data_IF_827816955218
#
_entry.id   IF_827816955218
#
_cell.length_a   1.000
_cell.length_b   1.000
_cell.length_c   1.000
_cell.angle_alpha   90.00
_cell.angle_beta   90.00
_cell.angle_gamma   90.00
#
_symmetry.space_group_name_H-M   'P 1'
#
loop_
_entity.id
_entity.type
_entity.pdbx_description
1 polymer ?
#
# COMPACT_ATOMS: atom_id res chain seq x y z
N UNK A 1 -13.32 -0.13 -37.03
CA UNK A 1 -11.98 0.56 -37.30
C UNK A 1 -12.77 1.65 -36.30
N UNK A 2 -12.73 1.10 -35.25
CA UNK A 2 -13.71 1.93 -34.00
C UNK A 2 -12.39 2.62 -32.81
N UNK A 3 -12.50 3.40 -32.60
CA UNK A 3 -11.71 4.50 -31.91
C UNK A 3 -12.38 3.96 -30.38
N UNK A 4 -11.92 3.71 -29.29
CA UNK A 4 -12.70 3.33 -28.08
C UNK A 4 -12.16 4.74 -27.24
N UNK A 5 -14.02 5.13 -27.03
CA UNK A 5 -13.73 7.27 -26.43
C UNK A 5 -13.16 7.18 -25.03
N UNK A 6 -12.41 7.85 -24.66
CA UNK A 6 -12.29 8.13 -23.54
C UNK A 6 -13.05 8.83 -22.38
N UNK A 7 -13.91 8.29 -21.42
CA UNK A 7 -14.82 8.62 -21.20
C UNK A 7 -14.46 9.81 -19.60
N UNK A 8 -13.31 10.05 -19.53
CA UNK A 8 -13.03 11.59 -18.84
C UNK A 8 -12.21 12.35 -19.82
N UNK A 9 -13.04 13.04 -20.13
CA UNK A 9 -12.84 14.89 -21.02
C UNK A 9 -12.16 15.65 -20.11
N UNK A 10 -11.28 16.39 -19.89
CA UNK A 10 -11.25 17.43 -19.04
C UNK A 10 -12.22 18.72 -19.42
N UNK A 11 -13.03 18.80 -18.09
CA UNK A 11 -13.74 20.00 -18.17
C UNK A 11 -12.71 21.34 -17.55
N UNK A 12 -12.66 22.45 -18.11
CA UNK A 12 -12.14 23.37 -17.59
C UNK A 12 -12.66 24.31 -16.47
N UNK A 13 -11.48 25.01 -15.98
CA UNK A 13 -11.16 25.56 -14.60
C UNK A 13 -12.29 26.70 -14.49
N UNK A 14 -13.03 26.49 -13.41
CA UNK A 14 -13.39 28.24 -12.85
C UNK A 14 -12.85 28.04 -11.33
N UNK A 15 -13.00 29.33 -10.79
CA UNK A 15 -11.89 29.55 -9.58
C UNK A 15 -13.09 29.32 -8.31
N UNK A 16 -12.65 29.51 -7.16
CA UNK A 16 -13.09 29.37 -5.90
C UNK A 16 -13.93 28.00 -4.90
N UNK A 17 -13.76 27.54 -3.96
CA UNK A 17 -13.39 28.70 -2.66
C UNK A 17 -12.35 27.86 -1.74
N UNK A 18 -11.61 28.72 -1.19
CA UNK A 18 -10.35 28.35 0.42
C UNK A 18 -10.79 26.49 0.68
N UNK A 19 -9.68 26.36 1.17
CA UNK A 19 -9.76 25.17 1.81
C UNK A 19 -10.24 25.15 3.28
N UNK A 20 -10.73 24.31 4.00
CA UNK A 20 -10.64 24.70 5.31
C UNK A 20 -9.38 24.32 5.70
N UNK A 21 -8.78 25.47 6.64
CA UNK A 21 -7.45 25.60 7.40
C UNK A 21 -7.80 24.76 8.49
N UNK A 22 -7.48 23.12 8.54
CA UNK A 22 -7.17 22.99 9.96
C UNK A 22 -6.70 23.62 10.97
N UNK A 23 -7.12 24.51 11.61
CA UNK A 23 -6.55 24.55 12.86
C UNK A 23 -5.64 24.12 14.09
N UNK A 24 -4.84 23.79 14.16
CA UNK A 24 -3.75 22.80 14.80
C UNK A 24 -4.32 23.43 16.47
N UNK A 25 -5.06 22.41 16.73
CA UNK A 25 -5.33 22.95 18.43
C UNK A 25 -4.26 22.49 19.38
N UNK A 26 -3.65 23.07 19.88
CA UNK A 26 -2.35 22.97 20.97
C UNK A 26 -3.03 22.61 22.14
N UNK A 27 -2.77 21.21 22.53
CA UNK A 27 -2.31 21.20 24.13
C UNK A 27 -2.37 19.85 24.61
N UNK A 28 -1.27 18.89 23.96
CA UNK A 28 -0.33 17.68 24.19
C UNK A 28 0.82 18.11 24.48
N UNK A 29 1.93 18.27 25.42
CA UNK A 29 3.61 18.79 25.57
C UNK A 29 4.21 17.87 23.87
N UNK A 30 4.67 18.84 23.56
CA UNK A 30 5.17 18.33 21.95
C UNK A 30 6.18 17.72 22.06
N UNK A 31 6.25 16.14 21.56
CA UNK A 31 7.17 15.06 21.78
C UNK A 31 8.53 15.47 21.00
N UNK A 32 8.10 15.90 19.90
CA UNK A 32 9.14 16.82 18.79
C UNK A 32 10.59 17.42 19.63
N UNK A 33 10.28 17.94 20.89
CA UNK A 33 12.22 18.50 21.07
C UNK A 33 12.54 17.20 21.82
N UNK A 34 12.02 16.07 21.97
CA UNK A 34 12.74 14.76 22.28
C UNK A 34 13.22 13.68 21.36
N UNK A 35 12.75 13.61 19.92
CA UNK A 35 13.36 12.60 19.26
C UNK A 35 14.67 12.94 18.02
N UNK A 36 15.36 11.68 17.91
CA UNK A 36 16.42 11.90 17.01
C UNK A 36 16.18 13.04 15.75
N UNK A 37 17.45 13.93 15.77
CA UNK A 37 17.17 14.74 14.23
C UNK A 37 17.17 13.70 12.95
N UNK A 38 16.87 14.01 11.95
CA UNK A 38 16.68 13.33 10.47
C UNK A 38 18.13 13.33 10.29
N UNK A 39 19.16 14.15 10.81
CA UNK A 39 20.64 13.92 10.24
C UNK A 39 21.12 12.98 11.29
N UNK A 40 20.84 12.79 12.18
CA UNK A 40 21.55 11.62 12.97
C UNK A 40 20.86 10.01 12.63
N UNK A 41 19.54 10.05 12.35
CA UNK A 41 19.05 8.92 11.92
C UNK A 41 19.53 8.14 10.49
N UNK A 42 19.92 9.11 9.81
CA UNK A 42 20.70 8.84 8.80
C UNK A 42 21.77 7.98 8.66
N UNK A 43 22.78 8.34 10.38
CA UNK A 43 24.20 7.56 9.84
C UNK A 43 24.30 7.23 11.32
N UNK A 44 22.96 6.86 12.15
CA UNK A 44 23.04 6.09 13.29
C UNK A 44 21.80 4.79 12.80
N UNK A 45 21.82 3.86 14.25
CA UNK A 45 20.91 2.58 14.26
C UNK A 45 21.47 1.38 13.11
N UNK A 46 20.71 0.58 12.96
CA UNK A 46 20.62 -0.36 12.24
C UNK A 46 19.05 -0.70 11.63
N UNK A 47 18.99 -1.16 10.49
CA UNK A 47 18.48 -0.97 9.07
C UNK A 47 17.56 -2.59 9.47
N UNK A 48 16.21 -2.46 9.62
CA UNK A 48 15.80 -3.66 10.20
C UNK A 48 15.51 -4.48 9.15
N UNK A 49 15.94 -4.58 7.62
CA UNK A 49 16.59 -5.64 6.64
C UNK A 49 17.69 -4.94 6.56
N UNK A 50 18.82 -5.28 6.40
CA UNK A 50 19.69 -4.50 6.00
C UNK A 50 20.61 -5.60 4.28
N UNK A 51 19.55 -6.75 4.41
CA UNK A 51 19.67 -7.64 3.27
C UNK A 51 19.17 -6.84 1.81
N UNK A 52 18.33 -5.92 2.46
CA UNK A 52 17.21 -5.47 1.24
C UNK A 52 17.27 -3.76 0.81
N UNK A 53 18.65 -3.36 1.08
CA UNK A 53 19.01 -2.13 0.77
C UNK A 53 18.97 -1.67 -0.42
N UNK A 54 19.07 -2.38 -1.64
CA UNK A 54 18.84 -2.04 -2.36
C UNK A 54 17.58 -1.78 -3.27
N UNK A 55 16.93 -2.50 -2.55
CA UNK A 55 15.14 -2.02 -2.41
C UNK A 55 15.15 -0.93 -2.14
N UNK A 56 15.20 -0.67 -0.85
CA UNK A 56 14.98 0.39 -0.16
C UNK A 56 15.42 1.85 -0.97
N UNK A 57 16.49 1.78 -1.42
CA UNK A 57 17.07 2.36 -2.12
C UNK A 57 16.43 3.11 -3.27
N UNK A 58 16.27 1.93 -4.40
CA UNK A 58 14.96 1.44 -5.46
C UNK A 58 13.70 2.77 -5.24
N UNK A 59 13.05 2.48 -4.11
CA UNK A 59 11.81 2.83 -3.53
C UNK A 59 12.13 4.17 -2.50
N UNK A 60 12.91 4.76 -2.41
CA UNK A 60 13.10 5.98 -1.68
C UNK A 60 12.71 5.87 0.04
N UNK A 61 12.63 4.72 0.30
CA UNK A 61 12.19 4.38 1.76
C UNK A 61 13.06 3.38 2.02
N UNK A 62 13.32 4.05 3.44
CA UNK A 62 14.27 3.23 4.77
C UNK A 62 13.52 3.16 5.68
N UNK A 63 14.00 1.78 6.86
CA UNK A 63 13.22 1.29 8.11
C UNK A 63 14.15 1.31 9.15
N UNK A 64 14.74 1.91 10.12
CA UNK A 64 15.59 1.79 11.12
C UNK A 64 15.27 1.56 12.55
N UNK A 65 15.87 0.99 12.85
CA UNK A 65 15.90 0.38 14.76
C UNK A 65 16.91 1.15 15.32
N UNK A 66 16.48 2.70 16.03
CA UNK A 66 17.51 3.53 16.84
C UNK A 66 17.50 3.35 18.43
N UNK A 67 18.78 3.32 19.04
CA UNK A 67 18.88 3.54 20.30
C UNK A 67 18.40 5.30 20.69
N UNK A 68 17.63 5.44 21.55
CA UNK A 68 17.54 7.03 21.71
C UNK A 68 17.25 7.09 22.80
N UNK A 69 18.12 7.72 23.99
CA UNK A 69 17.77 8.28 25.01
C UNK A 69 17.62 6.87 25.98
N UNK A 70 18.09 5.74 26.10
CA UNK A 70 17.97 4.59 26.43
C UNK A 70 16.98 3.56 25.78
N UNK A 71 16.32 3.73 24.95
CA UNK A 71 15.03 3.49 24.19
C UNK A 71 15.10 3.29 23.10
N UNK A 72 14.98 1.83 22.69
CA UNK A 72 14.60 1.47 20.82
C UNK A 72 13.69 1.52 20.43
N UNK A 73 13.51 2.59 19.42
CA UNK A 73 12.73 3.45 18.51
C UNK A 73 12.78 2.82 16.79
N UNK A 74 11.63 2.75 16.19
CA UNK A 74 11.37 2.31 14.99
C UNK A 74 11.21 3.80 14.18
N UNK A 75 12.35 4.12 12.90
CA UNK A 75 11.97 5.02 11.89
C UNK A 75 11.77 4.90 10.85
N UNK A 76 10.89 5.25 10.00
CA UNK A 76 10.12 5.06 8.70
C UNK A 76 10.66 6.54 7.61
N UNK A 77 11.65 6.44 7.27
CA UNK A 77 11.87 7.68 6.51
C UNK A 77 12.67 7.96 4.88
N UNK A 78 11.91 8.45 4.27
CA UNK A 78 12.44 8.71 2.75
C UNK A 78 11.55 9.50 1.65
N UNK A 79 12.26 9.67 0.41
CA UNK A 79 11.32 10.73 -0.53
C UNK A 79 10.18 10.23 -0.53
N UNK A 80 10.10 8.74 -0.43
CA UNK A 80 8.56 7.97 -1.05
C UNK A 80 7.82 7.65 0.43
N UNK A 81 7.90 8.45 1.50
CA UNK A 81 7.46 8.31 2.61
C UNK A 81 6.54 9.27 3.25
N UNK A 82 5.31 9.59 3.39
CA UNK A 82 4.07 10.14 3.32
C UNK A 82 3.71 10.25 4.79
N UNK A 83 3.42 11.64 5.00
CA UNK A 83 2.61 11.77 6.80
C UNK A 83 1.40 11.28 7.03
N UNK A 84 1.02 10.73 5.91
CA UNK A 84 -0.37 9.78 5.72
C UNK A 84 -0.55 8.92 6.63
N UNK A 85 0.76 7.99 6.68
CA UNK A 85 1.10 6.58 7.01
C UNK A 85 0.92 6.49 8.77
N UNK A 86 1.32 8.05 9.06
CA UNK A 86 1.46 8.67 10.42
C UNK A 86 -0.11 9.14 10.84
N UNK A 87 -0.68 9.75 10.17
CA UNK A 87 -2.07 10.11 10.46
C UNK A 87 -2.99 8.94 10.23
N UNK A 88 -3.53 8.08 9.77
CA UNK A 88 -4.13 6.89 9.59
C UNK A 88 -3.68 5.82 10.90
N UNK A 89 -2.63 5.98 10.96
CA UNK A 89 -2.06 5.19 12.42
C UNK A 89 -2.94 5.52 13.76
N UNK A 90 -2.32 6.92 13.83
CA UNK A 90 -3.14 7.83 14.57
C UNK A 90 -4.77 7.53 15.07
N UNK A 91 -5.50 7.55 13.70
CA UNK A 91 -6.74 7.43 13.30
C UNK A 91 -7.68 6.27 14.52
N UNK A 92 -6.56 5.18 13.28
CA UNK A 92 -6.69 4.09 13.56
C UNK A 92 -6.64 3.55 15.21
N UNK A 93 -6.00 4.35 16.12
CA UNK A 93 -5.65 3.82 17.69
C UNK A 93 -6.43 4.43 18.26
N UNK A 94 -7.18 5.79 18.12
CA UNK A 94 -7.94 6.32 18.67
C UNK A 94 -9.26 6.01 18.51
N UNK A 95 -9.42 5.31 17.37
CA UNK A 95 -11.01 5.19 17.36
C UNK A 95 -11.49 3.64 17.57
N UNK A 96 -10.41 3.04 17.68
CA UNK A 96 -10.52 1.42 16.87
C UNK A 96 -9.62 0.91 18.47
N UNK A 97 -9.80 -0.92 18.65
CA UNK A 97 -9.12 -1.44 19.09
C UNK A 97 -7.80 -1.86 18.59
N UNK A 98 -7.69 -1.55 17.46
CA UNK A 98 -6.82 -2.29 16.20
C UNK A 98 -5.63 -2.12 16.86
N UNK A 99 -4.77 -3.52 17.14
CA UNK A 99 -3.10 -3.04 17.38
C UNK A 99 -2.14 -2.12 16.81
N UNK A 100 -1.94 -1.41 16.60
CA UNK A 100 -0.67 -0.27 15.42
C UNK A 100 0.45 0.06 16.55
N UNK A 101 1.58 0.36 16.24
CA UNK A 101 2.72 1.17 16.77
C UNK A 101 2.38 2.68 16.94
N UNK A 102 2.55 2.99 18.35
CA UNK A 102 2.43 4.50 18.66
C UNK A 102 2.58 5.21 17.61
N UNK A 103 2.69 6.18 17.06
CA UNK A 103 3.33 6.93 16.51
C UNK A 103 3.87 8.01 17.94
N UNK A 104 5.42 8.28 17.61
CA UNK A 104 5.62 9.44 18.48
C UNK A 104 6.25 10.64 17.76
N UNK A 105 6.11 10.36 16.79
CA UNK A 105 6.61 12.04 15.66
C UNK A 105 6.09 11.75 14.47
N UNK A 106 6.58 13.25 14.19
CA UNK A 106 6.69 13.31 12.62
C UNK A 106 7.75 14.43 12.21
N UNK A 107 8.46 13.92 11.35
CA UNK A 107 9.30 15.11 10.99
C UNK A 107 9.73 15.44 9.41
N UNK A 108 10.13 16.69 8.76
CA UNK A 108 10.34 16.89 7.23
C UNK A 108 11.99 17.40 7.22
N UNK A 109 12.18 16.78 6.68
CA UNK A 109 13.85 17.50 6.62
C UNK A 109 13.85 18.58 5.26
N UNK A 110 13.48 19.86 5.73
CA UNK A 110 13.26 20.79 4.75
C UNK A 110 14.75 20.85 3.53
N UNK A 111 15.63 20.04 3.82
CA UNK A 111 16.69 20.48 2.55
C UNK A 111 16.73 19.40 1.87
N UNK A 112 15.93 18.20 2.10
CA UNK A 112 16.14 16.88 1.15
C UNK A 112 14.37 16.62 0.82
N UNK A 113 13.42 17.00 1.66
CA UNK A 113 12.27 16.62 1.72
C UNK A 113 11.95 15.75 2.11
N UNK A 114 12.54 14.43 2.21
CA UNK A 114 12.09 13.18 3.15
C UNK A 114 11.31 13.59 3.99
N UNK A 115 10.02 12.55 4.58
CA UNK A 115 9.69 12.70 5.65
C UNK A 115 10.43 11.66 6.55
N UNK A 116 9.96 11.71 7.63
CA UNK A 116 10.42 10.98 8.97
C UNK A 116 9.52 10.39 9.80
N UNK A 117 9.05 9.26 10.05
CA UNK A 117 8.13 8.92 10.93
C UNK A 117 8.47 8.03 11.83
N UNK A 118 8.59 8.96 12.95
CA UNK A 118 8.65 8.19 14.63
C UNK A 118 7.75 6.96 15.00
N UNK A 119 8.02 6.22 15.41
CA UNK A 119 7.20 5.00 16.08
C UNK A 119 7.96 4.26 17.02
N UNK A 120 7.00 3.64 18.27
CA UNK A 120 7.59 2.67 18.90
C UNK A 120 7.41 1.36 18.63
N UNK A 121 8.82 0.74 18.99
CA UNK A 121 9.47 -0.43 18.43
C UNK A 121 8.40 -1.95 19.27
N UNK A 122 7.35 -2.11 18.08
CA UNK A 122 6.88 -3.43 18.82
C UNK A 122 8.01 -4.72 18.89
N UNK A 123 8.02 -5.09 19.90
CA UNK A 123 8.58 -6.19 19.68
C UNK A 123 8.34 -7.99 19.99
N UNK A 124 8.06 -7.79 18.49
CA UNK A 124 7.59 -9.36 17.89
C UNK A 124 7.87 -9.37 16.48
N UNK A 125 7.92 -10.88 16.42
CA UNK A 125 8.35 -11.60 14.82
C UNK A 125 7.28 -11.04 14.15
N UNK A 126 7.43 -10.95 12.66
CA UNK A 126 5.93 -11.07 11.76
C UNK A 126 5.46 -12.33 11.67
N UNK A 127 4.22 -11.90 11.16
CA UNK A 127 3.19 -13.11 11.22
C UNK A 127 4.17 -14.70 9.77
N UNK A 128 4.71 -13.70 8.88
CA UNK A 128 5.81 -14.53 8.21
C UNK A 128 7.08 -15.66 8.62
N UNK A 129 7.79 -14.50 9.91
CA UNK A 129 8.89 -15.31 10.14
C UNK A 129 8.24 -16.47 11.60
N UNK A 130 7.15 -15.92 11.65
CA UNK A 130 6.80 -16.60 13.18
C UNK A 130 5.64 -18.07 12.56
N UNK A 131 5.48 -18.42 11.43
CA UNK A 131 4.23 -19.19 11.10
C UNK A 131 4.70 -20.66 11.04
N UNK A 132 5.62 -20.93 10.99
CA UNK A 132 6.42 -22.73 10.72
C UNK A 132 6.15 -22.62 12.82
N UNK A 133 6.47 -21.93 13.53
CA UNK A 133 6.41 -22.39 14.49
C UNK A 133 4.96 -22.41 15.82
N UNK A 134 4.10 -22.00 14.99
CA UNK A 134 2.46 -21.61 15.33
C UNK A 134 1.93 -22.54 15.93
N UNK A 135 1.44 -23.02 16.82
CA UNK A 135 0.79 -24.19 16.85
C UNK A 135 -0.91 -23.49 16.15
N UNK A 136 -1.73 -24.97 16.11
CA UNK A 136 -3.54 -24.90 15.35
C UNK A 136 -3.93 -24.14 16.67
N UNK A 137 -3.82 -23.87 17.82
CA UNK A 137 -4.69 -23.10 18.83
C UNK A 137 -4.22 -21.30 18.64
N UNK A 138 -2.75 -21.02 18.76
CA UNK A 138 -2.37 -20.19 18.28
C UNK A 138 -2.86 -19.65 16.78
N UNK A 139 -2.70 -20.15 16.04
CA UNK A 139 -3.14 -19.66 14.64
C UNK A 139 -4.99 -19.61 14.14
N UNK A 140 -5.75 -20.14 15.61
CA UNK A 140 -6.97 -20.03 15.38
C UNK A 140 -7.12 -18.77 16.12
N UNK A 141 -6.68 -18.14 17.21
CA UNK A 141 -6.27 -17.11 18.21
C UNK A 141 -5.87 -15.74 17.55
N UNK A 142 -4.76 -15.69 16.15
CA UNK A 142 -4.56 -14.99 15.40
C UNK A 142 -5.31 -14.82 14.53
N UNK A 143 -5.78 -15.62 13.77
CA UNK A 143 -6.82 -15.29 12.76
C UNK A 143 -8.17 -14.75 13.22
N UNK A 144 -8.88 -15.36 14.44
CA UNK A 144 -9.57 -14.49 15.15
C UNK A 144 -9.78 -13.28 15.81
N UNK A 145 -8.07 -12.84 15.97
CA UNK A 145 -7.61 -11.37 16.18
C UNK A 145 -7.92 -10.57 15.32
N UNK A 146 -7.23 -11.20 14.02
CA UNK A 146 -7.12 -10.51 12.73
C UNK A 146 -8.90 -10.08 12.40
N UNK A 147 -9.79 -11.13 12.32
CA UNK A 147 -11.59 -10.86 12.33
C UNK A 147 -11.81 -9.71 13.18
N UNK A 148 -11.37 -9.54 13.85
CA UNK A 148 -11.85 -8.41 15.17
C UNK A 148 -11.24 -7.39 14.60
N UNK A 149 -9.61 -6.89 14.03
CA UNK A 149 -9.14 -6.19 13.37
C UNK A 149 -9.64 -5.36 11.92
N UNK A 150 -10.28 -6.49 11.56
CA UNK A 150 -10.91 -6.04 10.14
C UNK A 150 -12.49 -5.37 10.50
N UNK A 151 -13.15 -5.92 11.61
CA UNK A 151 -14.23 -5.53 12.01
C UNK A 151 -14.56 -4.38 12.68
N UNK A 152 -13.06 -3.90 13.64
CA UNK A 152 -12.91 -2.52 14.15
C UNK A 152 -13.02 -1.34 12.97
N UNK A 153 -11.74 -1.78 11.88
CA UNK A 153 -11.80 -0.94 10.98
C UNK A 153 -12.90 -0.75 10.30
N UNK A 154 -13.85 -1.45 10.32
CA UNK A 154 -15.41 -1.06 10.23
C UNK A 154 -16.00 0.06 10.86
N UNK A 155 -15.69 0.52 11.76
CA UNK A 155 -16.44 1.21 12.88
C UNK A 155 -15.89 2.50 12.44
N UNK A 156 -14.49 2.94 11.67
CA UNK A 156 -14.04 4.24 11.33
C UNK A 156 -15.78 4.40 10.86
N UNK A 157 -16.21 6.22 11.08
CA UNK A 157 -16.45 6.34 10.40
C UNK A 157 -16.19 7.23 8.65
N UNK A 158 -16.93 7.06 7.34
CA UNK A 158 -16.95 7.48 6.75
C UNK A 158 -16.70 8.55 6.45
N UNK A 159 -16.04 9.88 6.03
CA UNK A 159 -16.11 11.11 5.76
C UNK A 159 -17.15 11.35 4.67
N UNK A 160 -17.95 12.78 5.06
CA UNK A 160 -18.92 13.15 3.70
C UNK A 160 -18.89 13.58 2.39
N UNK A 161 -17.61 13.59 2.23
CA UNK A 161 -16.88 14.03 0.80
C UNK A 161 -15.49 12.93 0.43
N UNK A 162 -15.68 11.66 0.93
CA UNK A 162 -14.96 11.13 0.73
C UNK A 162 -14.15 10.89 -0.74
N UNK A 163 -13.34 10.61 -0.64
CA UNK A 163 -12.17 10.62 -1.95
C UNK A 163 -11.88 9.05 -2.11
N UNK A 164 -12.26 7.87 -3.10
CA UNK A 164 -11.44 6.36 -2.98
C UNK A 164 -10.21 6.71 -2.82
N UNK A 165 -9.61 5.96 -2.56
CA UNK A 165 -7.98 5.88 -2.58
C UNK A 165 -7.28 6.65 -1.41
N UNK A 166 -5.99 6.67 -1.27
CA UNK A 166 -5.38 6.92 -0.33
C UNK A 166 -6.24 7.46 1.07
N UNK A 167 -6.03 7.41 2.43
CA UNK A 167 -6.63 7.53 3.97
C UNK A 167 -6.43 8.95 3.30
N UNK A 168 -5.74 10.43 3.05
CA UNK A 168 -5.59 11.48 3.05
C UNK A 168 -6.32 12.23 2.23
N UNK A 169 -7.28 11.25 1.17
CA UNK A 169 -8.05 12.09 0.01
C UNK A 169 -7.49 13.12 -0.61
N UNK A 170 -6.13 12.97 -0.76
CA UNK A 170 -5.55 13.93 -2.00
C UNK A 170 -5.64 13.94 -3.43
N UNK A 171 -6.05 14.39 -3.88
CA UNK A 171 -5.98 14.73 -5.15
C UNK A 171 -5.30 14.41 -5.91
N UNK A 172 -4.03 14.10 -5.38
CA UNK A 172 -2.87 13.56 -5.88
C UNK A 172 -2.65 12.02 -5.41
N UNK A 173 -3.04 11.80 -4.83
CA UNK A 173 -3.59 10.58 -4.19
C UNK A 173 -3.80 9.33 -5.04
N UNK A 174 -3.22 8.35 -4.93
CA UNK A 174 -3.43 6.81 -6.14
C UNK A 174 -4.15 6.29 -5.60
N UNK A 175 -4.95 5.94 -6.18
CA UNK A 175 -5.83 4.62 -5.96
C UNK A 175 -5.34 2.96 -6.44
N UNK A 176 -4.54 3.21 -7.82
CA UNK A 176 -3.75 1.98 -8.28
C UNK A 176 -3.22 1.33 -6.98
N UNK A 177 -2.30 2.09 -6.60
CA UNK A 177 -1.65 1.45 -5.18
C UNK A 177 -2.40 0.45 -4.17
N UNK A 178 -3.42 1.09 -3.50
CA UNK A 178 -3.99 0.67 -2.71
C UNK A 178 -4.82 -0.80 -3.54
N UNK A 179 -5.36 -0.51 -5.00
CA UNK A 179 -6.20 -1.66 -5.59
C UNK A 179 -5.44 -2.09 -6.39
N UNK A 180 -3.96 -2.31 -6.01
CA UNK A 180 -2.84 -3.57 -6.98
C UNK A 180 -2.63 -3.11 -8.32
N UNK A 181 -3.49 -2.03 -8.86
CA UNK A 181 -3.15 -2.04 -10.45
C UNK A 181 -2.42 -1.65 -10.85
N UNK A 182 -1.39 -1.85 -11.04
CA UNK A 182 0.38 -2.35 -11.68
C UNK A 182 -0.07 -1.24 -13.43
N UNK A 183 0.98 -0.28 -13.10
CA UNK A 183 0.81 0.91 -14.71
C UNK A 183 -0.21 0.75 -14.87
N UNK A 184 -0.95 1.81 -13.69
CA UNK A 184 -2.17 2.51 -14.09
C UNK A 184 -2.03 3.41 -15.10
N UNK A 185 -3.24 3.68 -15.88
CA UNK A 185 -3.10 5.15 -16.29
C UNK A 185 -3.06 6.71 -15.96
N UNK A 186 -2.40 7.27 -16.23
CA UNK A 186 -1.89 8.50 -15.65
C UNK A 186 -2.69 9.85 -16.81
N UNK A 187 -3.64 11.05 -16.04
CA UNK A 187 -3.94 11.04 -14.55
C UNK A 187 -4.76 9.98 -14.36
N UNK A 188 -5.06 9.18 -12.64
CA UNK A 188 -5.73 8.90 -12.54
C UNK A 188 -6.78 9.58 -12.04
N UNK A 189 -8.37 8.87 -12.26
CA UNK A 189 -9.13 9.88 -11.98
C UNK A 189 -9.50 9.79 -10.26
N UNK A 190 -10.31 11.07 -10.44
CA UNK A 190 -11.12 11.22 -9.00
C UNK A 190 -12.08 10.61 -8.55
N UNK A 191 -12.11 9.41 -8.26
CA UNK A 191 -13.40 8.49 -7.53
C UNK A 191 -14.02 8.65 -6.65
N UNK A 192 -15.14 9.18 -6.72
CA UNK A 192 -16.22 9.35 -5.95
C UNK A 192 -17.19 8.13 -5.47
N UNK A 193 -17.55 7.26 -5.62
CA UNK A 193 -18.80 6.39 -5.60
C UNK A 193 -18.69 5.19 -6.60
N UNK A 194 -18.72 4.14 -5.62
CA UNK A 194 -18.89 2.73 -6.02
C UNK A 194 -19.07 2.63 -7.99
N UNK A 195 -20.21 3.66 -8.36
CA UNK A 195 -20.13 3.73 -9.68
C UNK A 195 -18.85 3.64 -10.66
N UNK A 196 -18.67 5.34 -10.28
CA UNK A 196 -16.97 5.62 -10.57
C UNK A 196 -15.92 4.29 -10.50
N UNK A 197 -16.01 3.74 -9.40
CA UNK A 197 -14.71 3.06 -9.08
C UNK A 197 -14.91 1.91 -9.85
N UNK A 198 -15.77 1.41 -10.03
CA UNK A 198 -16.46 0.01 -10.73
C UNK A 198 -15.79 0.24 -12.51
N UNK A 199 -16.57 1.88 -12.78
CA UNK A 199 -16.06 1.77 -13.95
C UNK A 199 -14.64 2.12 -14.55
N UNK A 200 -13.97 2.47 -13.60
CA UNK A 200 -12.51 3.04 -13.89
C UNK A 200 -11.61 1.51 -13.54
N UNK A 201 -12.33 0.68 -13.15
CA UNK A 201 -11.53 -1.08 -12.94
C UNK A 201 -12.07 -1.97 -14.52
N UNK A 202 -13.32 -1.61 -14.67
CA UNK A 202 -13.18 -1.62 -16.15
C UNK A 202 -12.46 -1.44 -16.91
N UNK A 203 -12.30 0.23 -16.61
CA UNK A 203 -11.38 0.63 -18.44
C UNK A 203 -9.97 0.16 -18.00
N UNK A 204 -9.16 -0.33 -16.56
CA UNK A 204 -7.94 -0.55 -16.59
C UNK A 204 -7.72 -2.16 -17.10
N UNK A 205 -8.89 -2.74 -16.90
CA UNK A 205 -8.76 -4.36 -17.32
C UNK A 205 -9.03 -4.44 -19.08
N UNK A 206 -9.85 -3.08 -19.57
CA UNK A 206 -9.97 -3.20 -21.25
C UNK A 206 -8.71 -2.38 -21.58
N UNK A 207 -8.02 -1.84 -20.75
CA UNK A 207 -6.79 -1.37 -21.32
C UNK A 207 -5.45 -2.73 -21.62
N UNK A 208 -5.65 -3.80 -20.78
CA UNK A 208 -4.74 -4.76 -20.94
C UNK A 208 -5.59 -5.80 -21.44
N UNK A 209 -6.43 -5.74 -22.54
CA UNK A 209 -7.03 -6.81 -23.61
C UNK A 209 -6.22 -7.78 -24.29
N UNK A 210 -4.90 -7.02 -24.97
CA UNK A 210 -4.56 -7.83 -25.85
C UNK A 210 -3.11 -9.19 -24.56
N UNK A 211 -2.79 -8.54 -23.90
CA UNK A 211 -2.39 -9.28 -22.78
C UNK A 211 -3.10 -10.22 -22.17
N UNK A 212 -3.99 -10.24 -22.19
CA UNK A 212 -5.43 -10.74 -21.56
C UNK A 212 -6.26 -11.70 -22.68
N UNK A 213 -5.98 -11.94 -24.00
CA UNK A 213 -6.32 -12.65 -25.29
C UNK A 213 -6.68 -14.07 -24.88
N UNK A 214 -5.79 -14.75 -23.85
CA UNK A 214 -5.90 -16.25 -23.58
C UNK A 214 -6.60 -16.29 -22.00
N UNK A 215 -7.05 -15.21 -21.66
CA UNK A 215 -7.83 -15.34 -20.40
C UNK A 215 -9.24 -15.33 -20.36
N UNK A 216 -10.03 -16.44 -20.20
CA UNK A 216 -11.84 -15.82 -20.44
C UNK A 216 -11.90 -14.94 -18.84
N UNK A 217 -12.31 -13.66 -19.33
CA UNK A 217 -13.06 -12.95 -18.25
C UNK A 217 -14.49 -12.60 -18.09
N UNK A 218 -14.87 -12.40 -16.84
CA UNK A 218 -16.62 -12.50 -16.98
C UNK A 218 -16.91 -11.47 -17.24
N UNK A 219 -18.05 -10.68 -18.37
CA UNK A 219 -18.33 -9.77 -18.46
C UNK A 219 -18.50 -8.31 -17.60
N UNK A 220 -18.47 -8.88 -16.10
CA UNK A 220 -18.68 -8.06 -15.56
C UNK A 220 -17.96 -8.07 -13.92
N UNK A 221 -16.54 -8.75 -14.12
CA UNK A 221 -15.84 -9.40 -13.37
C UNK A 221 -15.64 -8.15 -11.99
N UNK A 222 -15.65 -6.93 -12.55
CA UNK A 222 -15.46 -5.90 -11.70
C UNK A 222 -16.16 -5.67 -10.36
N UNK A 223 -17.46 -6.29 -10.73
CA UNK A 223 -18.47 -6.10 -9.47
C UNK A 223 -17.67 -6.36 -8.09
N UNK A 224 -16.88 -7.56 -8.12
CA UNK A 224 -16.86 -8.53 -6.94
C UNK A 224 -15.23 -7.58 -6.31
N UNK A 225 -14.90 -6.59 -6.93
CA UNK A 225 -13.59 -5.62 -6.28
C UNK A 225 -14.74 -4.20 -5.73
N UNK A 226 -15.93 -4.04 -6.79
CA UNK A 226 -16.79 -3.10 -6.00
C UNK A 226 -18.20 -3.12 -5.59
N UNK A 227 -18.14 -3.86 -4.73
CA UNK A 227 -19.33 -4.36 -4.35
C UNK A 227 -19.27 -4.47 -2.53
N UNK A 228 -20.39 -3.59 -1.79
CA UNK A 228 -20.15 -3.97 -0.06
C UNK A 228 -19.89 -2.44 -0.02
N UNK A 229 -20.10 -1.83 1.74
CA UNK A 229 -19.87 -0.72 2.00
C UNK A 229 -18.22 -0.08 2.13
N UNK A 230 -18.12 1.56 1.81
CA UNK A 230 -16.77 1.94 1.73
C UNK A 230 -16.18 2.15 2.86
N UNK A 231 -15.34 1.81 3.28
CA UNK A 231 -14.72 2.07 4.46
C UNK A 231 -12.76 1.65 4.28
N UNK A 232 -12.51 2.45 5.98
CA UNK A 232 -10.89 2.42 5.95
C UNK A 232 -10.24 0.69 5.87
N UNK A 233 -9.70 0.57 4.31
CA UNK A 233 -9.16 -0.32 4.64
C UNK A 233 -7.01 -0.29 4.93
N UNK A 234 -6.89 -0.86 5.19
CA UNK A 234 -5.39 -1.18 4.95
C UNK A 234 -4.69 -1.22 3.76
N UNK A 235 -5.38 -2.13 2.73
CA UNK A 235 -4.89 -2.15 1.45
C UNK A 235 -3.58 -2.50 0.91
N UNK A 236 -2.95 -2.92 1.92
CA UNK A 236 -1.52 -3.60 2.38
C UNK A 236 -1.27 -4.96 3.19
N UNK A 237 -2.14 -5.21 3.07
CA UNK A 237 -2.48 -6.83 3.91
C UNK A 237 -1.72 -7.89 3.69
N UNK A 238 -0.06 -8.11 4.01
CA UNK A 238 0.67 -9.60 4.11
C UNK A 238 1.09 -9.52 5.56
N UNK A 239 1.69 -11.14 5.32
CA UNK A 239 1.85 -11.94 6.44
C UNK A 239 3.50 -11.51 7.08
N UNK A 240 3.96 -10.43 6.71
CA UNK A 240 4.91 -9.12 6.59
C UNK A 240 4.51 -8.34 7.50
N UNK A 241 3.22 -7.90 7.37
CA UNK A 241 2.68 -6.46 7.96
C UNK A 241 2.03 -6.72 9.52
N UNK A 242 1.82 -7.77 10.07
CA UNK A 242 1.50 -8.27 10.97
C UNK A 242 2.23 -8.98 12.12
N UNK A 243 2.40 -8.34 13.05
CA UNK A 243 3.10 -9.00 14.13
C UNK A 243 2.83 -9.53 15.01
N UNK A 244 3.18 -10.83 15.20
CA UNK A 244 2.50 -11.94 16.26
C UNK A 244 3.48 -12.12 17.47
N UNK A 245 3.25 -12.13 18.58
CA UNK A 245 3.38 -12.80 19.81
C UNK A 245 2.41 -13.35 20.73
N UNK A 246 3.18 -14.64 21.15
CA UNK A 246 2.36 -15.14 22.08
C UNK A 246 1.18 -15.79 21.56
N UNK A 247 0.73 -16.39 20.07
CA UNK A 247 -0.29 -16.70 19.41
C UNK A 247 -1.30 -15.28 19.59
N UNK A 248 -1.38 -14.11 19.26
CA UNK A 248 -1.57 -13.15 19.18
C UNK A 248 -1.39 -12.00 18.81
N UNK A 249 -2.13 -11.67 17.23
CA UNK A 249 -1.94 -10.26 17.25
C UNK A 249 -1.31 -9.14 17.53
N UNK A 250 0.35 -8.68 17.50
CA UNK A 250 0.89 -7.64 18.64
C UNK A 250 0.95 -6.58 17.89
N UNK A 251 0.65 -6.91 16.36
CA UNK A 251 0.31 -5.13 16.00
C UNK A 251 0.40 -5.41 14.58
N UNK A 252 -0.48 -4.28 13.60
CA UNK A 252 -0.61 -4.12 12.26
C UNK A 252 0.67 -2.78 11.93
N UNK A 253 1.23 -3.46 11.16
CA UNK A 253 1.95 -2.41 10.45
C UNK A 253 1.96 -2.03 9.20
N UNK A 254 2.98 -0.93 8.38
CA UNK A 254 3.05 -0.29 7.10
C UNK A 254 1.22 0.66 6.29
N UNK A 255 1.17 1.41 7.03
CA UNK A 255 -0.01 1.63 6.49
C UNK A 255 0.05 2.34 5.91
N UNK A 256 1.04 2.62 4.47
CA UNK A 256 1.13 4.04 3.45
C UNK A 256 0.25 3.61 2.63
N UNK A 257 -0.24 2.62 2.65
CA UNK A 257 -1.50 2.17 1.55
C UNK A 257 -2.39 2.18 1.52
N UNK A 258 -3.19 2.74 3.28
CA UNK A 258 -4.41 2.76 3.69
C UNK A 258 -5.23 3.42 3.07
N UNK A 259 -6.67 3.33 2.56
CA UNK A 259 -7.39 4.12 1.74
C UNK A 259 -8.29 4.02 2.09
N UNK A 260 -9.59 4.69 1.42
CA UNK A 260 -10.98 4.88 1.31
C UNK A 260 -11.64 3.63 0.13
N UNK A 261 -11.98 2.40 0.80
CA UNK A 261 -12.21 1.55 -0.50
C UNK A 261 -13.63 0.46 -0.29
N UNK A 262 -13.96 0.36 -1.12
CA UNK A 262 -14.91 -1.11 -0.96
C UNK A 262 -14.26 -2.00 0.42
N UNK A 263 -15.23 -2.63 0.74
CA UNK A 263 -14.59 -3.34 2.31
C UNK A 263 -14.00 -4.54 1.68
N UNK A 264 -14.13 -4.99 1.10
CA UNK A 264 -13.53 -6.37 0.13
C UNK A 264 -12.38 -5.92 -0.74
N UNK A 265 -11.98 -4.80 -0.47
CA UNK A 265 -10.70 -4.62 -0.89
C UNK A 265 -9.74 -5.15 -0.16
N UNK A 266 -9.95 -5.54 1.60
CA UNK A 266 -8.80 -6.36 2.01
C UNK A 266 -8.66 -8.16 1.55
N UNK A 267 -9.45 -8.63 1.28
CA UNK A 267 -9.51 -10.04 0.89
C UNK A 267 -9.35 -10.07 -0.38
N UNK A 268 -9.21 -8.72 -1.73
CA UNK A 268 -9.01 -8.88 -3.06
C UNK A 268 -6.87 -8.97 -2.57
N UNK A 269 -6.58 -7.72 -1.54
CA UNK A 269 -5.57 -7.66 -1.53
C UNK A 269 -5.19 -8.90 -0.93
N UNK A 270 -5.32 -10.38 0.14
CA UNK A 270 -4.35 -11.32 -0.02
C UNK A 270 -4.46 -12.41 -1.28
N UNK A 271 -5.81 -11.96 -2.01
CA UNK A 271 -5.66 -13.09 -3.06
C UNK A 271 -4.56 -12.70 -3.93
N UNK A 272 -4.61 -11.43 -3.94
CA UNK A 272 -3.58 -10.71 -5.05
C UNK A 272 -1.87 -11.07 -4.69
N UNK A 273 -1.78 -11.12 -3.87
CA UNK A 273 -0.68 -11.99 -3.02
C UNK A 273 -0.50 -13.08 -3.13
N UNK A 274 -1.40 -13.64 -3.06
CA UNK A 274 -1.27 -15.08 -3.17
C UNK A 274 -1.13 -15.54 -4.98
N UNK A 275 -1.90 -14.65 -5.55
CA UNK A 275 -1.95 -14.85 -7.04
C UNK A 275 -0.32 -14.91 -7.22
N UNK A 276 0.15 -13.74 -7.20
CA UNK A 276 1.56 -13.23 -7.84
C UNK A 276 2.82 -14.01 -6.98
N UNK A 277 3.05 -14.66 -6.31
CA UNK A 277 3.56 -15.92 -5.59
C UNK A 277 4.83 -14.53 -4.48
N UNK A 278 4.14 -13.69 -4.03
CA UNK A 278 5.12 -13.01 -3.69
C UNK A 278 4.72 -12.97 -2.10
N UNK A 279 4.46 -14.18 -1.59
CA UNK A 279 4.09 -14.18 -0.33
C UNK A 279 5.05 -15.57 0.79
N UNK A 280 5.77 -14.31 1.59
CA UNK A 280 6.68 -15.03 2.48
C UNK A 280 6.26 -16.30 3.27
N UNK A 281 5.01 -15.92 3.75
CA UNK A 281 4.08 -16.98 4.42
C UNK A 281 2.58 -17.23 2.92
N UNK A 282 2.67 -18.29 2.67
CA UNK A 282 1.55 -18.98 1.43
C UNK A 282 0.10 -19.29 2.69
N UNK A 283 0.73 -20.11 3.45
CA UNK A 283 -0.23 -20.51 4.36
C UNK A 283 -0.74 -19.92 5.55
N UNK A 284 0.19 -18.87 5.69
CA UNK A 284 -0.40 -17.87 6.37
C UNK A 284 -1.67 -16.62 5.93
N UNK A 285 -1.23 -16.03 4.69
CA UNK A 285 -2.42 -15.77 3.74
C UNK A 285 -3.99 -16.24 3.49
N UNK A 286 -3.44 -17.65 3.24
CA UNK A 286 -4.58 -19.12 3.12
C UNK A 286 -6.08 -18.67 4.30
N UNK A 287 -4.90 -18.18 5.77
CA UNK A 287 -5.63 -18.65 7.25
C UNK A 287 -6.47 -17.79 7.21
N UNK A 288 -5.72 -16.34 6.45
CA UNK A 288 -6.45 -15.36 7.22
C UNK A 288 -7.29 -14.98 6.25
N UNK A 289 -6.96 -15.18 4.44
CA UNK A 289 -8.06 -15.19 4.13
C UNK A 289 -9.33 -16.02 4.03
N UNK A 290 -8.91 -16.95 4.72
CA UNK A 290 -10.44 -17.76 5.11
C UNK A 290 -11.26 -17.28 5.65
N UNK A 291 -10.75 -16.20 6.43
CA UNK A 291 -11.47 -15.21 8.22
C UNK A 291 -13.10 -14.39 6.73
N UNK A 292 -12.53 -14.16 5.58
CA UNK A 292 -13.61 -13.41 4.84
C UNK A 292 -14.65 -14.31 4.58
N UNK A 293 -14.29 -15.86 4.48
CA UNK A 293 -15.51 -16.53 4.14
C UNK A 293 -16.07 -16.65 2.97
N UNK A 294 -15.40 -16.46 1.65
CA UNK A 294 -15.56 -15.94 0.29
C UNK A 294 -16.37 -16.62 -0.10
N UNK A 295 -17.51 -17.10 -0.73
CA UNK A 295 -17.50 -17.99 -2.12
C UNK A 295 -16.98 -18.02 -2.80
N UNK A 296 -16.97 -19.23 -3.66
CA UNK A 296 -16.35 -19.75 -4.63
C UNK A 296 -16.32 -18.95 -5.86
N UNK A 297 -17.54 -18.13 -6.38
CA UNK A 297 -17.49 -17.27 -7.23
C UNK A 297 -16.09 -16.25 -7.17
N UNK A 298 -16.35 -15.57 -6.01
CA UNK A 298 -15.83 -14.25 -5.44
C UNK A 298 -14.27 -14.31 -5.66
N UNK A 299 -14.50 -15.92 -4.54
CA UNK A 299 -12.89 -16.06 -4.48
C UNK A 299 -12.06 -16.51 -6.43
N UNK A 300 -12.92 -17.15 -7.29
CA UNK A 300 -12.37 -17.56 -8.33
C UNK A 300 -12.16 -15.96 -9.30
N UNK A 301 -13.40 -14.78 -9.30
CA UNK A 301 -13.11 -13.53 -9.57
C UNK A 301 -11.96 -12.70 -9.03
N UNK A 302 -11.57 -12.98 -8.16
CA UNK A 302 -10.44 -12.29 -7.58
C UNK A 302 -9.42 -12.64 -7.80
N UNK A 303 -8.83 -14.05 -8.20
CA UNK A 303 -7.77 -14.35 -9.28
C UNK A 303 -7.95 -13.98 -10.31
N UNK A 304 -9.19 -13.76 -11.09
CA UNK A 304 -9.30 -13.33 -12.64
C UNK A 304 -8.72 -11.90 -12.82
N UNK A 305 -9.31 -11.34 -11.61
CA UNK A 305 -9.03 -9.70 -11.42
C UNK A 305 -7.63 -9.21 -10.81
N UNK A 306 -6.94 -10.05 -10.10
CA UNK A 306 -5.34 -9.74 -9.79
C UNK A 306 -4.39 -10.18 -11.19
N UNK A 307 -4.80 -11.28 -11.63
CA UNK A 307 -4.13 -11.63 -13.53
C UNK A 307 -5.19 -10.24 -14.45
N UNK A 308 -5.86 -9.58 -14.07
CA UNK A 308 -6.40 -8.59 -15.44
C UNK A 308 -5.53 -7.37 -14.54
N UNK A 309 -5.68 -6.82 -13.72
CA UNK A 309 -4.95 -6.09 -12.97
C UNK A 309 -3.45 -5.70 -12.74
N UNK A 310 -2.84 -6.65 -12.75
CA UNK A 310 -1.29 -7.12 -13.13
C UNK A 310 -0.55 -7.37 -14.49
N UNK A 311 -1.65 -7.57 -15.60
CA UNK A 311 -0.96 -7.62 -16.39
C UNK A 311 -0.32 -6.60 -17.28
N UNK A 312 0.35 -6.46 -18.52
CA UNK A 312 0.70 -5.31 -19.42
C UNK A 312 0.20 -4.87 -19.96
N UNK A 313 -0.18 -3.11 -19.73
CA UNK A 313 -1.53 -2.60 -20.63
C UNK A 313 -0.79 -2.77 -22.34
N UNK A 314 -1.92 -2.26 -23.42
CA UNK A 314 -1.30 -1.99 -24.59
C UNK A 314 -0.51 -1.50 -24.63
N UNK A 315 0.40 -1.33 -25.75
CA UNK A 315 1.44 -0.17 -25.95
C UNK A 315 0.88 0.84 -26.56
N UNK A 316 -0.51 0.98 -27.40
CA UNK A 316 -0.96 2.16 -27.75
C UNK A 316 -1.53 2.97 -26.73
N UNK A 317 -1.45 2.71 -25.37
CA UNK A 317 -2.06 3.53 -24.41
C UNK A 317 -0.42 4.28 -23.82
N UNK A 318 0.41 5.07 -24.61
CA UNK A 318 1.54 5.55 -23.76
C UNK A 318 1.40 5.99 -22.56
N UNK A 319 2.23 5.33 -21.69
CA UNK A 319 2.19 6.11 -20.08
C UNK A 319 2.65 7.68 -20.61
N UNK A 320 1.83 8.79 -20.29
CA UNK A 320 1.69 9.98 -19.64
C UNK A 320 3.21 10.06 -18.65
N UNK A 321 4.20 10.30 -19.25
CA UNK A 321 5.13 10.50 -18.25
C UNK A 321 5.36 12.19 -17.74
N UNK A 322 3.94 11.91 -16.06
CA UNK A 322 3.97 12.87 -15.15
C UNK A 322 5.25 13.98 -15.29
N UNK A 323 5.85 14.96 -15.59
CA UNK A 323 6.83 15.64 -15.14
C UNK A 323 7.50 15.40 -13.58
N UNK A 324 8.24 14.34 -13.27
CA UNK A 324 9.06 14.09 -12.41
C UNK A 324 9.69 12.81 -13.52
N UNK A 325 11.30 13.46 -12.52
CA UNK A 325 12.23 13.32 -13.90
C UNK A 325 12.78 11.81 -14.01
N UNK A 326 12.84 10.84 -15.45
CA UNK A 326 13.68 9.65 -15.08
C UNK A 326 14.73 10.11 -14.58
N UNK A 327 15.77 8.94 -14.28
CA UNK A 327 16.53 8.97 -13.62
C UNK A 327 17.44 8.78 -14.93
N UNK A 328 18.12 9.76 -15.52
CA UNK A 328 18.88 9.28 -16.66
C UNK A 328 20.31 8.16 -16.63
N UNK A 329 20.08 6.77 -17.02
CA UNK A 329 21.52 6.57 -16.81
C UNK A 329 21.66 4.77 -17.36
N UNK A 330 21.10 4.64 -18.43
CA UNK A 330 21.69 3.22 -19.26
C UNK A 330 21.61 2.96 -20.61
N UNK A 331 21.88 3.83 -21.21
CA UNK A 331 22.43 3.26 -22.60
C UNK A 331 23.33 2.80 -22.40
N UNK A 332 22.99 1.24 -22.87
CA UNK A 332 24.29 0.74 -23.34
C UNK A 332 24.83 0.37 -24.80
N UNK A 333 25.94 0.92 -24.61
CA UNK A 333 26.07 1.14 -26.06
C UNK A 333 27.01 -0.52 -26.19
N UNK A 334 26.63 -1.00 -26.94
CA UNK A 334 27.59 -2.22 -27.58
C UNK A 334 29.20 -1.44 -28.18
N UNK A 335 29.85 -2.03 -27.70
CA UNK A 335 31.55 -1.85 -27.69
C UNK A 335 32.32 -3.20 -27.94
N UNK A 336 32.16 -3.16 -29.62
CA UNK A 336 33.03 -4.29 -30.48
C UNK A 336 34.36 -4.62 -29.83
N UNK A 337 34.60 -5.31 -29.43
CA UNK A 337 36.15 -5.62 -29.36
C UNK A 337 36.75 -7.09 -29.19
N UNK A 338 36.99 -7.77 -30.47
CA UNK A 338 37.92 -8.25 -30.84
C UNK A 338 38.44 -9.80 -29.81
N UNK A 339 38.65 -10.60 -30.22
CA UNK A 339 39.48 -11.66 -29.64
C UNK A 339 40.48 -12.05 -30.36
N UNK A 340 42.05 -12.51 -30.12
CA UNK A 340 42.82 -12.89 -30.93
C UNK A 340 42.69 -13.92 -31.16
N UNK A 341 43.12 -14.60 -32.17
CA UNK A 341 43.23 -16.22 -32.02
C UNK A 341 44.54 -16.36 -32.18
N UNK A 342 44.96 -17.62 -30.97
CA UNK A 342 46.11 -18.52 -31.01
C UNK A 342 45.65 -19.29 -29.63
N UNK A 343 45.85 -20.81 -30.48
CA UNK A 343 46.18 -21.74 -31.45
C UNK A 343 46.23 -23.13 -30.40
N UNK A 344 45.86 -23.67 -31.66
CA UNK A 344 46.55 -24.88 -31.58
C UNK A 344 45.61 -26.13 -33.14
#
# INVERSE_FOLDING_TARGET
>A
MINPRTPFAPRTNRPVASSPSFTSSSKRPSLSQHLPSPSFVRTNGAHVDPDNLSYCRLHGQFVKRVTWRGKEILIKYGEEVFSSEAEVMRLVREDTTVPVPAVLGVAVDAASGETFIYEELVDAPTLADAWDSLTPAEIKSITSDFSRCIAELAKIDVPANVLLGNYNMSLHARVADSCHVTRSYRPEPTLRTLVNFREWIRFEINRRSHSLNELSIPADIERFLAQGDIGLVHADLSAGNILVKSGRIAAIVDWAEAAWLPRIAEAYTLVTYLERHRCECRAGLQALLATFNLDAETLEGFKILSKALTAYPNKNFPMLRGNGGAPRGAQHREADSRRPRRGA
#
